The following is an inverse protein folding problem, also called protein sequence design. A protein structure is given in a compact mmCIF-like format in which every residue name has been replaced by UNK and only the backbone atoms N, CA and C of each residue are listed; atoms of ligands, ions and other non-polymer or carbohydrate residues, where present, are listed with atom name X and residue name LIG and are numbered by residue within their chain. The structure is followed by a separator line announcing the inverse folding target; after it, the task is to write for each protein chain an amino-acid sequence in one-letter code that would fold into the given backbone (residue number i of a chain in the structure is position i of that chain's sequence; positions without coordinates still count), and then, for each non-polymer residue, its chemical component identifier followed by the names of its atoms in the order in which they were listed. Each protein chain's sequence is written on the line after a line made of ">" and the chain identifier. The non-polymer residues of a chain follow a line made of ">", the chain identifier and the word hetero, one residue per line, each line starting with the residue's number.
data_IF_381445945391
#
_entry.id   IF_381445945391
#
_cell.length_a   1.000
_cell.length_b   1.000
_cell.length_c   1.000
_cell.angle_alpha   90.00
_cell.angle_beta   90.00
_cell.angle_gamma   90.00
#
_symmetry.space_group_name_H-M   'P 1'
#
loop_
_entity.id
_entity.type
_entity.pdbx_description
1 polymer ?
#
# COMPACT_ATOMS: atom_id res chain seq x y z
N UNK A 1 -5.66 -17.48 -21.09
CA UNK A 1 -5.07 -15.70 -20.54
C UNK A 1 -5.76 -16.57 -19.47
N UNK A 2 -4.93 -15.94 -18.25
CA UNK A 2 -5.25 -16.23 -16.92
C UNK A 2 -4.90 -14.49 -16.57
N UNK A 3 -5.63 -13.56 -17.06
CA UNK A 3 -5.83 -12.33 -16.76
C UNK A 3 -6.09 -11.81 -15.11
N UNK A 4 -5.11 -10.87 -14.45
CA UNK A 4 -5.42 -11.45 -13.35
C UNK A 4 -5.36 -9.61 -13.16
N UNK A 5 -6.43 -8.73 -12.71
CA UNK A 5 -7.31 -7.77 -12.39
C UNK A 5 -6.11 -7.15 -11.51
N UNK A 6 -5.08 -7.34 -10.42
CA UNK A 6 -4.31 -7.23 -9.73
C UNK A 6 -2.91 -6.87 -10.52
N UNK A 7 -2.74 -7.76 -11.36
CA UNK A 7 -1.53 -7.68 -12.09
C UNK A 7 -1.55 -6.45 -13.01
N UNK A 8 -2.95 -6.44 -13.52
CA UNK A 8 -3.26 -5.28 -14.82
C UNK A 8 -3.51 -3.81 -13.98
N UNK A 9 -3.57 -3.53 -12.85
CA UNK A 9 -4.12 -2.43 -11.93
C UNK A 9 -2.11 -2.24 -11.57
N UNK A 10 -1.46 -3.37 -11.16
CA UNK A 10 -0.22 -2.82 -10.70
C UNK A 10 0.99 -1.87 -12.18
N UNK A 11 0.68 -2.93 -13.03
CA UNK A 11 0.94 -2.23 -14.47
C UNK A 11 1.01 -1.32 -14.68
N UNK A 12 -0.55 -0.58 -14.85
CA UNK A 12 -1.21 0.26 -14.84
C UNK A 12 -0.59 1.78 -13.90
N UNK A 13 -0.71 1.65 -12.70
CA UNK A 13 0.35 2.53 -11.84
C UNK A 13 1.18 2.47 -12.41
N UNK A 14 2.02 1.43 -12.72
CA UNK A 14 3.58 1.88 -13.11
C UNK A 14 3.69 2.84 -14.01
N UNK A 15 2.93 2.47 -15.32
CA UNK A 15 3.03 3.48 -16.87
C UNK A 15 2.46 4.66 -16.95
N UNK A 16 1.38 5.02 -16.03
CA UNK A 16 0.73 6.40 -15.52
C UNK A 16 2.03 7.02 -14.63
N UNK A 17 2.85 6.68 -13.93
CA UNK A 17 3.57 7.63 -12.88
C UNK A 17 4.39 8.66 -13.77
N UNK A 18 3.92 10.00 -13.14
CA UNK A 18 4.64 10.81 -13.85
C UNK A 18 6.02 10.90 -14.79
N UNK A 19 6.83 10.20 -13.62
CA UNK A 19 8.26 9.81 -14.29
C UNK A 19 8.40 8.60 -15.12
N UNK A 20 7.49 8.04 -15.79
CA UNK A 20 7.81 6.98 -16.66
C UNK A 20 7.61 7.64 -17.61
N UNK A 21 8.91 7.22 -18.64
CA UNK A 21 9.02 7.76 -19.81
C UNK A 21 8.28 6.70 -20.85
N UNK A 22 8.33 7.71 -21.94
CA UNK A 22 7.86 7.85 -23.11
C UNK A 22 8.01 6.14 -24.29
N UNK A 23 9.49 6.10 -23.83
CA UNK A 23 10.42 4.73 -24.10
C UNK A 23 11.41 4.92 -23.01
N UNK A 24 11.95 3.76 -23.16
CA UNK A 24 13.13 3.43 -22.31
C UNK A 24 14.47 3.26 -23.97
N UNK A 25 15.38 3.78 -22.95
CA UNK A 25 16.89 3.57 -23.91
C UNK A 25 17.15 2.22 -24.35
N UNK A 26 17.69 1.53 -23.29
CA UNK A 26 18.00 -0.02 -23.28
C UNK A 26 17.03 -0.45 -21.85
N UNK A 27 17.05 -1.93 -22.09
CA UNK A 27 16.57 -2.83 -20.67
C UNK A 27 17.21 -2.51 -19.73
N UNK A 28 18.41 -1.52 -19.39
CA UNK A 28 19.25 -1.43 -18.16
C UNK A 28 18.63 -0.09 -18.19
N UNK A 29 17.87 0.84 -18.58
CA UNK A 29 17.39 1.91 -17.95
C UNK A 29 16.19 1.71 -17.40
N UNK A 30 15.20 0.83 -18.36
CA UNK A 30 14.52 0.06 -17.68
C UNK A 30 13.95 -0.90 -16.27
N UNK A 31 15.04 -1.56 -15.99
CA UNK A 31 15.66 -2.39 -14.74
C UNK A 31 15.84 -0.97 -13.79
N UNK A 32 17.17 0.21 -14.18
CA UNK A 32 16.82 0.63 -13.11
C UNK A 32 16.09 2.05 -12.60
N UNK A 33 15.13 2.20 -13.58
CA UNK A 33 13.59 3.01 -13.39
C UNK A 33 12.77 1.83 -12.31
N UNK A 34 12.80 0.60 -12.64
CA UNK A 34 11.88 -0.02 -12.31
C UNK A 34 12.70 -0.56 -11.19
N UNK A 35 13.73 -0.35 -10.37
CA UNK A 35 14.29 -0.83 -9.19
C UNK A 35 13.82 0.77 -7.97
N UNK A 36 14.38 1.54 -8.93
CA UNK A 36 14.18 2.94 -7.75
C UNK A 36 12.34 2.67 -8.06
N UNK A 37 11.75 2.77 -9.21
CA UNK A 37 9.91 2.92 -8.71
C UNK A 37 9.55 1.85 -7.32
N UNK A 38 10.00 0.76 -7.59
CA UNK A 38 9.22 -0.25 -6.94
C UNK A 38 9.84 -0.09 -5.06
N UNK A 39 11.33 0.38 -4.96
CA UNK A 39 11.52 0.70 -4.05
C UNK A 39 10.81 1.71 -3.44
N UNK A 40 10.64 3.03 -4.19
CA UNK A 40 9.34 3.83 -3.40
C UNK A 40 8.10 3.48 -3.52
N UNK A 41 7.70 2.67 -4.44
CA UNK A 41 6.09 2.03 -4.01
C UNK A 41 5.96 1.26 -3.05
N UNK A 42 7.04 0.87 -2.61
CA UNK A 42 6.80 -0.25 -1.44
C UNK A 42 6.87 0.35 -0.56
N UNK A 43 7.81 1.26 0.23
CA UNK A 43 8.73 1.76 1.16
C UNK A 43 8.43 3.03 1.44
N UNK A 44 7.79 3.76 0.76
CA UNK A 44 7.56 5.75 0.56
C UNK A 44 6.02 5.76 0.84
N UNK A 45 5.98 5.38 -0.92
CA UNK A 45 4.18 5.89 -1.30
C UNK A 45 3.08 5.32 -0.46
N UNK A 46 2.23 6.16 0.38
CA UNK A 46 1.17 5.69 1.48
C UNK A 46 0.55 5.38 0.63
N UNK A 47 -0.60 4.02 0.72
CA UNK A 47 -1.24 4.18 -0.57
C UNK A 47 -3.07 4.02 0.15
N UNK A 48 -4.06 5.14 -0.30
CA UNK A 48 -5.26 5.18 0.02
C UNK A 48 -5.92 3.98 0.01
N UNK A 49 -5.84 2.81 -0.71
CA UNK A 49 -6.66 1.56 -0.68
C UNK A 49 -6.46 0.61 0.50
N UNK A 50 -4.83 0.68 1.16
CA UNK A 50 -4.51 -0.02 2.35
C UNK A 50 -4.31 1.04 3.54
N UNK A 51 -5.28 1.71 3.47
CA UNK A 51 -5.13 2.61 4.33
C UNK A 51 -4.39 3.94 4.90
N UNK A 52 -3.46 4.21 4.03
CA UNK A 52 -2.50 4.76 3.69
C UNK A 52 -1.35 4.51 4.55
N UNK A 53 -1.08 3.61 4.21
CA UNK A 53 -0.15 2.35 4.80
C UNK A 53 0.92 2.46 3.50
N UNK A 54 2.17 2.39 3.72
CA UNK A 54 3.12 1.30 2.78
C UNK A 54 2.91 0.03 2.27
N UNK A 55 3.46 -0.59 1.12
CA UNK A 55 2.89 -1.68 0.78
C UNK A 55 3.92 -2.97 1.79
N UNK A 56 5.16 -2.42 2.26
CA UNK A 56 6.16 -3.44 2.66
C UNK A 56 5.56 -3.06 4.54
N UNK A 57 4.57 -1.98 4.77
CA UNK A 57 4.51 -1.91 6.12
C UNK A 57 3.12 -3.30 5.98
N UNK A 58 2.32 -3.38 5.28
CA UNK A 58 1.50 -4.41 5.46
C UNK A 58 1.87 -5.68 5.21
N UNK A 59 3.01 -5.62 4.27
CA UNK A 59 3.37 -7.18 3.90
C UNK A 59 4.29 -7.61 5.46
N UNK A 60 4.83 -6.90 5.60
CA UNK A 60 5.99 -7.11 6.55
C UNK A 60 4.76 -7.20 7.88
N UNK A 61 3.69 -6.57 8.43
CA UNK A 61 2.87 -7.01 9.64
C UNK A 61 3.21 -6.04 10.38
N UNK A 62 3.75 -4.58 9.52
CA UNK A 62 4.05 -3.53 11.10
C UNK A 62 2.98 -2.71 10.90
N UNK A 63 1.90 -2.81 10.37
CA UNK A 63 0.41 -1.87 9.54
C UNK A 63 -0.12 -1.66 10.81
N UNK A 64 -0.14 -2.74 12.07
CA UNK A 64 -1.25 -2.57 12.96
C UNK A 64 -0.37 -2.07 14.11
N UNK A 65 0.93 -1.76 14.40
CA UNK A 65 1.68 -0.53 15.00
C UNK A 65 1.33 0.32 14.81
N UNK A 66 1.99 0.98 13.24
CA UNK A 66 1.95 2.50 12.55
C UNK A 66 0.10 2.79 13.33
N UNK A 67 -0.46 1.78 12.83
CA UNK A 67 -2.46 2.02 12.97
C UNK A 67 -2.54 2.65 14.34
N UNK A 68 -1.80 2.21 15.11
CA UNK A 68 -1.83 2.45 16.72
C UNK A 68 -1.17 3.76 17.18
N UNK A 69 -0.23 3.75 16.67
CA UNK A 69 0.83 5.25 16.80
C UNK A 69 -0.05 6.21 16.26
N UNK A 70 -0.40 6.11 15.26
CA UNK A 70 -1.67 7.13 14.29
C UNK A 70 -2.72 7.77 15.11
N UNK A 71 -3.36 6.28 15.85
CA UNK A 71 -4.53 6.83 16.41
C UNK A 71 -4.35 7.63 17.78
N UNK A 72 -3.39 7.34 18.25
CA UNK A 72 -2.76 7.84 19.32
C UNK A 72 -2.13 9.35 19.27
N UNK A 73 -1.82 9.72 17.89
CA UNK A 73 -1.33 11.27 17.21
C UNK A 73 -3.00 12.03 17.14
N UNK A 74 -3.89 11.37 16.26
CA UNK A 74 -4.91 11.99 16.27
C UNK A 74 -5.80 12.25 17.37
N UNK A 75 -5.69 11.26 18.73
CA UNK A 75 -6.47 11.20 19.51
C UNK A 75 -5.72 12.72 20.56
N UNK A 76 -4.33 13.00 19.94
CA UNK A 76 -3.78 14.32 21.26
C UNK A 76 -4.42 15.29 20.20
N UNK A 77 -4.53 15.18 18.84
CA UNK A 77 -4.80 16.43 18.04
C UNK A 77 -5.95 16.59 18.46
N UNK A 78 -6.83 15.90 18.42
CA UNK A 78 -8.14 16.36 19.10
C UNK A 78 -8.31 16.60 20.25
N UNK A 79 -7.48 16.51 21.28
CA UNK A 79 -7.71 16.70 22.75
C UNK A 79 -7.34 17.90 22.87
N UNK A 80 -6.41 18.55 21.78
CA UNK A 80 -5.63 19.69 21.85
C UNK A 80 -6.74 20.86 21.36
N UNK A 81 -7.63 20.15 20.08
CA UNK A 81 -7.77 21.64 19.38
C UNK A 81 -9.61 20.65 18.72
N UNK A 82 -10.25 20.34 19.63
CA UNK A 82 -12.12 19.84 19.05
C UNK A 82 -12.40 20.44 18.05
N UNK A 83 -12.51 21.57 18.14
CA UNK A 83 -13.17 22.47 16.74
C UNK A 83 -12.91 22.28 15.48
N UNK A 84 -11.46 21.98 15.51
CA UNK A 84 -11.08 21.71 14.14
C UNK A 84 -11.62 20.33 13.59
N UNK A 85 -11.99 19.63 14.32
CA UNK A 85 -12.95 17.88 14.26
C UNK A 85 -14.21 18.29 14.71
N UNK A 86 -15.27 19.87 13.86
CA UNK A 86 -16.52 19.57 14.34
C UNK A 86 -17.19 18.17 15.64
N UNK A 87 -16.50 18.89 16.35
CA UNK A 87 -16.62 17.80 17.69
C UNK A 87 -16.30 16.49 17.74
N UNK A 88 -16.52 15.75 16.31
CA UNK A 88 -15.79 14.25 16.22
C UNK A 88 -14.25 13.58 16.59
N UNK A 89 -14.14 12.92 17.71
CA UNK A 89 -12.85 12.70 17.53
C UNK A 89 -12.43 11.59 16.34
N UNK A 90 -11.87 11.93 15.34
CA UNK A 90 -10.96 11.08 14.33
C UNK A 90 -10.27 9.91 14.32
N UNK A 91 -10.65 8.75 13.79
CA UNK A 91 -10.64 7.54 13.84
C UNK A 91 -8.86 7.06 12.25
N UNK A 92 -8.12 6.69 13.16
CA UNK A 92 -7.29 6.03 11.71
C UNK A 92 -7.54 5.05 10.91
N UNK A 93 -7.41 5.47 9.69
CA UNK A 93 -7.90 4.38 8.60
C UNK A 93 -8.18 2.63 8.65
N UNK A 94 -8.38 2.22 8.96
CA UNK A 94 -9.01 0.84 8.71
C UNK A 94 -7.66 0.24 7.92
N UNK A 95 -7.39 -1.25 8.19
CA UNK A 95 -6.54 -2.09 7.47
C UNK A 95 -7.07 -2.78 6.82
N UNK A 96 -6.67 -2.49 5.42
CA UNK A 96 -7.29 -3.93 4.38
C UNK A 96 -7.40 -5.12 4.91
N UNK A 97 -8.68 -5.95 4.20
CA UNK A 97 -8.87 -6.83 4.31
C UNK A 97 -8.11 -7.73 3.34
N UNK A 98 -7.48 -9.35 3.71
CA UNK A 98 -6.46 -9.62 3.16
C UNK A 98 -7.63 -10.17 1.36
N UNK A 99 -6.75 -10.09 0.43
CA UNK A 99 -7.16 -10.20 -0.88
C UNK A 99 -5.93 -11.27 -1.35
N UNK A 100 -6.30 -11.72 -2.82
CA UNK A 100 -5.48 -12.91 -3.09
C UNK A 100 -5.25 -12.89 -5.01
N UNK A 101 -4.20 -12.89 -5.17
CA UNK A 101 -3.71 -12.85 -7.05
C UNK A 101 -4.00 -14.29 -7.39
N UNK A 102 -3.63 -15.45 -6.63
CA UNK A 102 -4.23 -16.36 -6.34
C UNK A 102 -4.92 -17.31 -5.50
N UNK A 103 -6.50 -16.89 -5.20
CA UNK A 103 -6.20 -17.50 -3.73
C UNK A 103 -6.21 -19.31 -3.40
N UNK A 104 -5.54 -19.46 -2.33
CA UNK A 104 -5.04 -21.03 -1.98
C UNK A 104 -6.10 -22.15 -1.95
N UNK A 105 -6.02 -22.97 -2.43
CA UNK A 105 -7.48 -24.12 -1.95
C UNK A 105 -7.03 -24.47 -0.83
N UNK A 106 -8.53 -24.75 0.72
CA UNK A 106 -8.02 -24.96 1.50
C UNK A 106 -6.81 -26.50 1.71
N UNK A 107 -6.61 -26.95 0.80
CA UNK A 107 -5.65 -28.03 0.48
C UNK A 107 -4.49 -27.75 0.47
N UNK A 108 -4.52 -26.70 0.26
CA UNK A 108 -2.72 -26.33 -0.27
C UNK A 108 -2.36 -25.32 1.29
N UNK A 109 -2.95 -24.67 1.97
CA UNK A 109 -3.12 -23.59 3.07
C UNK A 109 -3.02 -24.92 4.22
N UNK A 110 -3.39 -26.18 3.91
CA UNK A 110 -3.09 -27.15 4.78
C UNK A 110 -1.07 -27.42 4.76
N UNK A 111 -0.99 -27.76 3.79
CA UNK A 111 0.43 -27.78 2.70
C UNK A 111 1.26 -26.93 3.45
N UNK A 112 1.14 -26.00 3.54
CA UNK A 112 2.17 -24.79 3.72
C UNK A 112 2.56 -24.15 5.13
N UNK A 113 1.51 -25.01 6.46
CA UNK A 113 1.98 -24.52 7.73
C UNK A 113 2.91 -25.26 8.15
#
# INVERSE_FOLDING_TARGET
>A
SNDNPYSEANFKTLKYCPAFPGRFGSIQDARAFCATFFEYYNHEHRHSGIGLHTAASVHYGTATQIRTLRQQTLDAAYAANPDRFSGRAPNAPKLPTVAWINQPTPEALIQSA
#
